data_IF_105594887622
#
_entry.id   IF_105594887622
#
_cell.length_a   1.000
_cell.length_b   1.000
_cell.length_c   1.000
_cell.angle_alpha   90.00
_cell.angle_beta   90.00
_cell.angle_gamma   90.00
#
_symmetry.space_group_name_H-M   'P 1'
#
loop_
_entity.id
_entity.type
_entity.pdbx_description
1 polymer ?
#
# COMPACT_ATOMS: atom_id res chain seq x y z
N UNK A 1 11.10 29.54 56.74
CA UNK A 1 11.37 27.78 57.51
C UNK A 1 11.30 27.16 56.06
N UNK A 2 12.55 26.89 55.39
CA UNK A 2 13.34 26.05 54.40
C UNK A 2 13.12 24.66 54.55
N UNK A 3 13.64 23.37 54.04
CA UNK A 3 14.20 23.35 53.11
C UNK A 3 14.12 22.84 51.71
N UNK A 4 14.78 23.30 50.77
CA UNK A 4 14.83 22.15 49.75
C UNK A 4 15.74 20.73 49.26
N UNK A 5 15.76 19.60 48.90
CA UNK A 5 16.28 18.80 48.72
C UNK A 5 16.67 18.44 47.29
N UNK A 6 17.73 18.64 46.27
CA UNK A 6 18.08 17.39 45.36
C UNK A 6 19.46 17.56 45.70
N UNK A 7 20.22 16.62 45.04
CA UNK A 7 20.00 15.80 43.96
C UNK A 7 20.69 14.64 44.04
N UNK A 8 20.69 13.25 43.45
CA UNK A 8 22.38 12.48 42.98
C UNK A 8 21.94 11.92 41.80
N UNK A 9 22.94 12.17 40.85
CA UNK A 9 23.58 11.10 39.71
C UNK A 9 24.85 10.21 40.60
N UNK A 10 24.93 8.75 40.05
CA UNK A 10 26.10 8.30 39.94
C UNK A 10 26.11 7.04 38.84
N UNK A 11 27.39 7.31 38.08
CA UNK A 11 28.19 6.27 37.33
C UNK A 11 28.49 4.75 37.94
N UNK A 12 28.90 3.87 37.18
CA UNK A 12 30.22 3.04 36.71
C UNK A 12 29.82 1.62 35.82
N UNK A 13 30.20 1.12 35.02
CA UNK A 13 31.00 0.78 34.16
C UNK A 13 31.59 -0.73 34.92
N UNK A 14 31.73 -1.51 33.89
CA UNK A 14 32.60 -2.80 33.76
C UNK A 14 32.59 -3.37 32.63
N UNK A 15 33.94 -3.63 31.92
CA UNK A 15 34.19 -4.47 30.90
C UNK A 15 34.53 -5.46 31.15
N UNK A 16 34.22 -6.73 29.98
CA UNK A 16 35.51 -7.15 29.87
C UNK A 16 35.20 -8.10 28.74
N UNK A 17 36.60 -8.49 28.34
CA UNK A 17 37.02 -8.56 26.88
C UNK A 17 36.85 -10.07 26.25
N UNK A 18 37.03 -9.90 25.12
CA UNK A 18 37.01 -11.51 24.00
C UNK A 18 38.06 -12.42 24.43
N UNK A 19 38.23 -13.80 23.67
CA UNK A 19 38.75 -13.48 22.70
C UNK A 19 38.43 -14.91 21.01
N UNK A 20 38.63 -14.15 20.03
CA UNK A 20 38.21 -14.74 19.10
C UNK A 20 39.63 -16.23 18.65
N UNK A 21 38.65 -17.16 17.86
CA UNK A 21 39.82 -17.98 16.98
C UNK A 21 38.87 -18.27 15.34
N UNK A 22 40.26 -18.42 14.54
CA UNK A 22 39.71 -18.89 13.08
C UNK A 22 39.43 -20.03 12.72
N UNK A 23 39.30 -19.66 11.76
CA UNK A 23 38.99 -20.88 10.44
C UNK A 23 40.30 -21.74 9.59
N UNK A 24 39.40 -23.29 9.36
CA UNK A 24 40.28 -24.06 8.82
C UNK A 24 39.93 -24.38 7.07
N UNK A 25 41.25 -23.89 6.59
CA UNK A 25 41.43 -24.49 5.14
C UNK A 25 41.85 -25.84 4.72
N UNK A 26 41.07 -26.58 3.83
CA UNK A 26 41.73 -27.15 3.13
C UNK A 26 41.03 -27.45 2.00
N UNK A 27 41.88 -27.23 0.72
CA UNK A 27 42.74 -27.54 0.03
C UNK A 27 42.00 -28.13 -1.71
N UNK A 28 42.42 -27.74 -2.85
CA UNK A 28 41.82 -27.73 -3.86
C UNK A 28 42.65 -29.30 -4.55
N UNK A 29 42.02 -30.43 -5.46
CA UNK A 29 42.89 -30.75 -6.03
C UNK A 29 42.54 -30.70 -7.51
N UNK A 30 43.59 -30.70 -8.45
CA UNK A 30 43.50 -30.44 -10.18
C UNK A 30 43.95 -32.12 -10.65
N UNK A 31 43.45 -32.45 -11.81
CA UNK A 31 44.21 -33.22 -12.27
C UNK A 31 43.50 -32.76 -14.18
N UNK A 32 44.37 -32.73 -14.42
CA UNK A 32 44.19 -32.42 -16.60
C UNK A 32 44.73 -34.36 -16.58
N UNK A 33 43.96 -34.15 -18.12
CA UNK A 33 44.37 -35.45 -18.93
C UNK A 33 43.70 -34.37 -19.94
N UNK A 34 44.72 -34.50 -21.27
CA UNK A 34 44.42 -34.08 -22.81
C UNK A 34 44.70 -35.06 -23.72
N UNK A 35 44.09 -34.76 -24.47
CA UNK A 35 44.10 -35.32 -25.82
C UNK A 35 45.20 -36.84 -27.01
N UNK A 36 43.90 -37.03 -26.94
CA UNK A 36 44.62 -37.61 -28.36
C UNK A 36 43.55 -37.55 -29.91
N UNK A 37 43.92 -37.07 -30.90
CA UNK A 37 43.78 -36.44 -32.31
C UNK A 37 43.29 -37.26 -32.62
N UNK A 38 42.07 -37.62 -33.60
CA UNK A 38 42.01 -37.97 -35.24
C UNK A 38 41.05 -37.03 -36.20
N UNK A 39 41.99 -36.82 -37.28
CA UNK A 39 40.73 -35.39 -38.11
C UNK A 39 39.81 -36.48 -38.82
N UNK A 40 38.57 -36.32 -39.37
CA UNK A 40 37.66 -35.69 -40.06
C UNK A 40 37.73 -36.82 -40.87
N UNK A 41 36.55 -36.42 -41.84
CA UNK A 41 35.76 -35.63 -42.91
C UNK A 41 34.26 -34.90 -42.66
N UNK A 42 34.29 -34.00 -43.86
CA UNK A 42 33.31 -32.81 -43.55
C UNK A 42 31.98 -33.43 -43.74
N UNK A 43 31.15 -33.02 -42.99
CA UNK A 43 29.25 -32.30 -43.05
C UNK A 43 28.90 -31.69 -42.23
N UNK A 44 29.14 -30.76 -41.71
CA UNK A 44 28.21 -29.99 -40.45
C UNK A 44 27.31 -28.63 -41.31
N UNK A 45 26.39 -29.17 -41.42
CA UNK A 45 25.02 -27.97 -41.42
C UNK A 45 25.30 -27.46 -40.53
N UNK A 46 25.28 -25.85 -40.13
CA UNK A 46 25.48 -25.30 -39.04
C UNK A 46 23.49 -25.32 -38.88
N UNK A 47 23.14 -25.93 -37.50
CA UNK A 47 21.94 -25.53 -37.21
C UNK A 47 22.69 -24.53 -36.26
N UNK A 48 22.26 -23.43 -36.37
CA UNK A 48 21.88 -22.22 -35.40
C UNK A 48 20.77 -22.98 -34.26
N UNK A 49 21.16 -22.75 -33.36
CA UNK A 49 20.61 -23.38 -31.89
C UNK A 49 19.70 -21.66 -32.01
N UNK A 50 17.86 -21.88 -32.50
CA UNK A 50 16.99 -21.09 -32.21
C UNK A 50 17.04 -20.98 -30.60
N UNK A 51 17.42 -20.29 -30.22
CA UNK A 51 17.04 -20.57 -28.72
C UNK A 51 15.68 -20.50 -28.29
N UNK A 52 15.39 -21.45 -27.74
CA UNK A 52 13.61 -21.22 -27.88
C UNK A 52 13.22 -19.80 -26.71
N UNK A 53 12.56 -19.17 -27.10
CA UNK A 53 12.30 -18.12 -26.38
C UNK A 53 11.73 -18.37 -25.47
N UNK A 54 12.03 -18.26 -24.15
CA UNK A 54 11.86 -18.40 -22.81
C UNK A 54 10.59 -18.23 -22.37
N UNK A 55 9.95 -18.86 -22.17
CA UNK A 55 8.37 -18.83 -21.97
C UNK A 55 8.79 -17.52 -20.91
N UNK A 56 8.12 -16.61 -21.37
CA UNK A 56 7.60 -14.85 -20.17
C UNK A 56 6.86 -15.55 -19.13
N UNK A 57 7.73 -15.67 -17.82
CA UNK A 57 6.36 -16.25 -16.62
C UNK A 57 5.80 -14.73 -16.79
N UNK A 58 4.65 -14.87 -16.89
CA UNK A 58 3.13 -14.66 -16.32
C UNK A 58 3.67 -13.48 -15.38
N UNK A 59 3.89 -12.48 -15.26
CA UNK A 59 4.64 -11.31 -13.96
C UNK A 59 3.25 -11.41 -13.20
N UNK A 60 3.52 -11.41 -11.59
CA UNK A 60 2.81 -11.33 -11.07
C UNK A 60 2.45 -10.00 -10.65
N UNK A 61 0.59 -9.51 -10.60
CA UNK A 61 0.62 -8.13 -10.14
C UNK A 61 0.68 -8.07 -8.76
N UNK A 62 1.17 -6.65 -8.67
CA UNK A 62 1.91 -6.21 -6.79
C UNK A 62 0.68 -4.89 -7.30
N UNK A 63 -0.02 -4.42 -6.28
CA UNK A 63 -0.58 -3.52 -5.54
C UNK A 63 0.02 -2.63 -4.82
N UNK A 64 0.22 -1.11 -4.52
CA UNK A 64 0.82 -0.71 -3.49
C UNK A 64 -0.09 0.51 -3.30
N UNK A 65 -0.48 1.16 -2.11
CA UNK A 65 -1.01 1.95 -1.62
C UNK A 65 -0.07 3.14 -0.98
N UNK A 66 -0.08 4.43 -1.35
CA UNK A 66 0.91 5.35 -1.15
C UNK A 66 -0.33 6.69 -0.55
N UNK A 67 -0.06 6.95 1.08
CA UNK A 67 -0.68 7.67 1.89
C UNK A 67 0.14 8.83 1.97
N UNK A 68 -0.45 10.37 1.53
CA UNK A 68 0.66 11.72 1.21
C UNK A 68 -0.11 13.07 2.20
N UNK A 69 0.50 12.95 3.13
CA UNK A 69 0.60 14.01 4.09
C UNK A 69 1.12 15.49 3.41
N UNK A 70 0.29 16.32 3.25
CA UNK A 70 0.46 17.90 2.66
C UNK A 70 0.82 18.48 3.56
N UNK A 71 2.02 19.47 3.10
CA UNK A 71 2.52 20.48 3.94
C UNK A 71 1.47 21.26 4.77
N UNK A 72 2.11 21.75 5.66
CA UNK A 72 0.79 22.39 6.58
C UNK A 72 -0.09 23.43 6.30
N UNK A 73 0.65 24.27 5.25
CA UNK A 73 0.66 25.80 4.87
C UNK A 73 -0.03 25.34 3.64
N UNK A 74 0.22 24.62 3.26
CA UNK A 74 -0.31 24.04 1.56
C UNK A 74 -1.76 24.37 1.37
N UNK A 75 -2.04 24.92 -0.04
CA UNK A 75 -3.50 25.48 -0.48
C UNK A 75 -4.32 23.91 -1.12
N UNK A 76 -5.34 23.31 -0.13
CA UNK A 76 -5.76 22.19 -0.47
C UNK A 76 -5.99 22.20 -1.85
N UNK A 77 -6.23 22.91 -2.61
CA UNK A 77 -6.45 22.84 -4.53
C UNK A 77 -5.36 22.64 -5.30
N UNK A 78 -4.51 23.65 -4.65
CA UNK A 78 -3.48 23.42 -5.25
C UNK A 78 -2.54 22.12 -5.55
N UNK A 79 -2.30 21.89 -4.08
CA UNK A 79 -1.47 20.17 -3.77
C UNK A 79 -2.49 19.20 -4.29
N UNK A 80 -3.94 19.33 -4.43
CA UNK A 80 -4.59 17.79 -5.47
C UNK A 80 -4.44 18.43 -6.55
N UNK A 81 -4.00 19.60 -7.63
CA UNK A 81 -3.64 19.07 -9.01
C UNK A 81 -2.62 18.71 -9.33
N UNK A 82 -1.33 19.50 -8.26
CA UNK A 82 -0.17 19.06 -8.28
C UNK A 82 -0.21 17.29 -8.59
N UNK A 83 -1.12 16.87 -7.53
CA UNK A 83 -1.05 15.03 -7.63
C UNK A 83 -1.70 14.98 -8.37
N UNK A 84 -2.70 15.66 -9.17
CA UNK A 84 -3.39 14.62 -10.14
C UNK A 84 -2.64 15.01 -11.36
N UNK A 85 -2.04 15.85 -11.62
CA UNK A 85 -1.32 16.25 -12.79
C UNK A 85 -0.10 15.35 -12.80
N UNK A 86 0.83 14.88 -11.83
CA UNK A 86 1.58 13.78 -11.53
C UNK A 86 1.45 12.40 -11.64
N UNK A 87 0.46 12.02 -11.41
CA UNK A 87 -0.49 10.55 -11.50
C UNK A 87 -0.93 10.27 -12.93
N UNK A 88 -1.24 11.91 -13.50
CA UNK A 88 -1.70 11.34 -14.82
C UNK A 88 -0.49 11.39 -16.31
N UNK A 89 0.35 12.02 -15.51
CA UNK A 89 1.85 11.69 -16.60
C UNK A 89 2.23 10.50 -15.98
N UNK A 90 2.00 9.62 -14.84
CA UNK A 90 2.44 8.28 -15.01
C UNK A 90 1.58 7.50 -15.66
N UNK A 91 0.13 7.67 -15.48
CA UNK A 91 -0.60 6.66 -16.08
C UNK A 91 -0.94 7.08 -17.41
N UNK A 92 -0.19 7.85 -17.84
CA UNK A 92 0.07 8.11 -19.82
C UNK A 92 1.61 7.46 -20.33
N UNK A 93 2.44 7.47 -19.01
CA UNK A 93 3.64 7.31 -19.26
C UNK A 93 4.71 7.92 -19.92
N UNK A 94 4.07 9.40 -20.06
CA UNK A 94 4.99 10.22 -19.86
C UNK A 94 6.30 10.81 -19.34
N UNK A 95 6.24 10.43 -18.23
CA UNK A 95 7.64 10.27 -17.55
C UNK A 95 8.40 9.72 -17.31
N UNK A 96 9.73 9.97 -16.73
CA UNK A 96 10.61 9.09 -17.01
C UNK A 96 10.29 7.83 -16.15
N UNK A 97 9.25 7.16 -15.48
CA UNK A 97 9.15 6.33 -14.67
C UNK A 97 8.08 5.51 -15.61
N UNK A 98 8.33 4.31 -15.62
CA UNK A 98 7.71 3.02 -16.81
C UNK A 98 5.98 3.14 -16.66
N UNK A 99 5.09 3.27 -17.77
CA UNK A 99 3.54 3.10 -16.93
C UNK A 99 2.95 1.97 -15.80
N UNK A 100 2.59 2.21 -14.79
CA UNK A 100 2.28 1.34 -14.18
C UNK A 100 0.97 0.34 -14.52
N UNK A 101 0.54 -0.48 -14.67
CA UNK A 101 -0.36 -1.28 -14.59
C UNK A 101 -1.65 -0.90 -14.84
N UNK A 102 -2.35 -0.19 -13.51
CA UNK A 102 -3.18 0.87 -13.49
C UNK A 102 -2.95 1.77 -12.23
N UNK A 103 -3.21 2.88 -12.02
CA UNK A 103 -3.26 3.95 -10.87
C UNK A 103 -4.81 4.29 -10.60
N UNK A 104 -4.98 4.45 -9.41
CA UNK A 104 -6.16 5.62 -8.93
C UNK A 104 -5.80 6.42 -7.77
N UNK A 105 -6.20 7.78 -8.27
CA UNK A 105 -5.95 8.50 -6.97
C UNK A 105 -6.92 9.04 -6.43
N UNK A 106 -7.18 9.03 -4.99
CA UNK A 106 -8.09 9.47 -3.98
C UNK A 106 -8.06 10.48 -3.49
N UNK A 107 -8.41 11.69 -3.75
CA UNK A 107 -7.92 13.18 -2.86
C UNK A 107 -9.35 13.37 -2.02
N UNK A 108 -8.43 13.79 -0.74
CA UNK A 108 -9.53 14.04 0.26
C UNK A 108 -10.28 14.81 -0.01
N UNK A 109 -11.50 14.97 0.41
CA UNK A 109 -12.90 15.70 0.29
C UNK A 109 -13.17 16.69 1.34
N UNK A 110 -12.48 17.72 -0.10
CA UNK A 110 -12.42 19.61 1.42
C UNK A 110 -13.64 19.89 1.32
N UNK A 111 -14.57 19.55 0.90
CA UNK A 111 -16.12 19.73 1.02
C UNK A 111 -16.38 19.25 2.26
N UNK A 112 -16.22 18.31 2.69
CA UNK A 112 -16.57 17.90 4.10
C UNK A 112 -15.82 18.57 5.23
N UNK A 113 -14.46 18.35 4.62
CA UNK A 113 -13.31 18.49 5.84
C UNK A 113 -13.48 17.62 6.67
N UNK A 114 -14.32 16.35 6.66
CA UNK A 114 -14.76 15.47 7.34
C UNK A 114 -13.74 14.20 7.77
N UNK A 115 -12.83 14.17 8.90
CA UNK A 115 -11.52 13.36 8.69
C UNK A 115 -11.93 12.70 10.33
N UNK A 116 -11.41 11.38 10.61
CA UNK A 116 -11.72 10.66 11.76
C UNK A 116 -10.14 10.41 12.02
N UNK A 117 -9.73 11.78 12.47
CA UNK A 117 -8.06 11.58 13.35
C UNK A 117 -8.76 11.00 14.82
N UNK A 118 -7.90 10.82 15.96
CA UNK A 118 -8.21 11.18 17.05
C UNK A 118 -6.86 11.80 17.57
N UNK A 119 -6.25 12.27 16.99
CA UNK A 119 -5.33 13.42 17.49
C UNK A 119 -3.66 12.42 18.45
N UNK A 120 -4.23 11.02 17.93
CA UNK A 120 -3.22 10.19 17.95
C UNK A 120 -1.93 10.00 17.75
N UNK A 121 -0.51 9.80 18.01
CA UNK A 121 0.63 10.06 17.58
C UNK A 121 0.94 9.77 16.23
N UNK A 122 0.31 9.28 15.30
CA UNK A 122 0.54 8.76 14.07
C UNK A 122 -0.37 10.24 13.15
N UNK A 123 -0.98 11.33 13.82
CA UNK A 123 -1.30 12.33 13.05
C UNK A 123 -2.42 12.46 12.22
N UNK A 124 -2.99 13.29 11.79
CA UNK A 124 -4.07 13.34 10.57
C UNK A 124 -4.21 12.48 10.04
N UNK A 125 -5.34 12.32 9.09
CA UNK A 125 -6.07 10.90 8.11
C UNK A 125 -4.87 11.56 6.75
N UNK A 126 -4.17 11.02 6.18
CA UNK A 126 -3.58 11.53 5.10
C UNK A 126 -4.41 12.26 3.75
N UNK A 127 -4.20 13.15 3.31
CA UNK A 127 -4.84 14.49 1.95
C UNK A 127 -4.85 13.66 0.78
N UNK A 128 -4.30 12.57 0.53
CA UNK A 128 -4.33 12.05 -0.70
C UNK A 128 -3.86 10.44 -0.37
N UNK A 129 -4.43 9.68 -0.98
CA UNK A 129 -4.18 7.71 -1.13
C UNK A 129 -4.25 7.45 -2.46
N UNK A 130 -2.54 7.21 -3.11
CA UNK A 130 -2.51 6.50 -4.12
C UNK A 130 -2.48 5.24 -4.42
N UNK A 131 -3.29 3.96 -5.23
CA UNK A 131 -3.16 3.13 -5.34
C UNK A 131 -2.85 2.71 -6.60
N UNK A 132 -1.60 1.99 -6.74
CA UNK A 132 -0.74 1.76 -8.38
C UNK A 132 -0.63 0.08 -8.46
N UNK A 133 -1.20 -0.22 -9.33
CA UNK A 133 -1.07 -1.89 -9.93
C UNK A 133 0.04 -2.15 -10.76
N UNK A 134 1.24 -2.57 -9.87
CA UNK A 134 2.90 -2.13 -11.22
C UNK A 134 2.77 -4.60 -11.95
N UNK A 135 3.70 -4.48 -12.11
CA UNK A 135 3.94 -5.87 -12.55
C UNK A 135 4.92 -5.86 -11.14
N UNK A 136 5.55 -7.43 -10.73
CA UNK A 136 6.37 -8.00 -10.17
C UNK A 136 7.77 -7.54 -9.70
N UNK A 137 8.25 -7.12 -11.05
CA UNK A 137 9.61 -6.66 -11.06
C UNK A 137 9.72 -5.33 -10.75
N UNK A 138 8.74 -4.42 -10.65
CA UNK A 138 9.19 -2.94 -10.10
C UNK A 138 9.84 -2.89 -8.09
N UNK A 139 9.00 -3.93 -7.66
CA UNK A 139 9.54 -4.23 -6.83
C UNK A 139 10.99 -4.88 -6.57
N UNK A 140 11.01 -5.67 -7.63
CA UNK A 140 12.57 -6.26 -7.16
C UNK A 140 13.96 -5.10 -7.83
N UNK A 141 13.38 -4.52 -8.76
CA UNK A 141 14.15 -3.55 -9.37
C UNK A 141 14.45 -2.30 -8.86
N UNK A 142 13.43 -1.72 -7.93
CA UNK A 142 13.66 -0.22 -7.61
C UNK A 142 12.93 0.59 -8.24
N UNK A 143 12.20 0.45 -9.53
CA UNK A 143 10.79 0.90 -9.59
C UNK A 143 9.85 1.25 -8.93
N UNK A 144 9.48 0.39 -8.18
CA UNK A 144 8.46 1.17 -7.38
C UNK A 144 8.67 2.18 -6.22
N UNK A 145 9.96 2.10 -5.67
CA UNK A 145 10.26 3.01 -4.56
C UNK A 145 10.79 5.00 -5.70
N UNK A 146 11.15 4.38 -6.67
CA UNK A 146 11.32 5.56 -7.49
C UNK A 146 9.91 6.04 -7.50
N UNK A 147 9.15 5.23 -8.14
CA UNK A 147 7.61 6.07 -8.55
C UNK A 147 7.29 6.67 -6.80
N UNK A 148 7.54 5.81 -5.86
CA UNK A 148 6.88 6.67 -4.49
C UNK A 148 7.71 8.23 -3.81
N UNK A 149 9.37 8.34 -4.17
CA UNK A 149 10.09 9.26 -4.84
C UNK A 149 9.29 10.31 -5.53
N UNK A 150 9.04 9.51 -6.63
CA UNK A 150 8.68 10.71 -7.67
C UNK A 150 7.39 11.41 -6.66
N UNK A 151 6.94 11.15 -6.28
CA UNK A 151 5.32 11.50 -5.62
C UNK A 151 5.62 11.83 -4.27
N UNK A 152 6.57 11.83 -3.62
CA UNK A 152 6.96 12.43 -2.18
C UNK A 152 7.76 13.49 -2.88
N UNK A 153 8.28 13.91 -3.94
CA UNK A 153 9.02 15.17 -4.63
C UNK A 153 8.02 15.82 -5.13
N UNK A 154 6.86 15.89 -5.37
CA UNK A 154 5.83 16.61 -6.00
C UNK A 154 5.49 17.09 -4.54
N UNK A 155 4.98 19.12 -5.43
CA UNK A 155 5.36 20.04 -4.28
C UNK A 155 4.26 20.09 -3.37
N UNK A 156 4.32 20.76 -2.54
CA UNK A 156 3.35 20.81 -1.17
C UNK A 156 3.65 19.45 -0.23
N UNK A 157 4.07 18.13 -1.05
CA UNK A 157 4.03 17.00 -0.57
C UNK A 157 4.89 17.34 1.35
N UNK A 158 4.72 16.91 2.35
CA UNK A 158 5.63 17.18 3.19
C UNK A 158 5.73 14.96 3.98
N UNK A 159 5.09 14.26 3.72
CA UNK A 159 5.12 12.96 4.09
C UNK A 159 4.63 12.20 2.91
N UNK A 160 5.37 11.23 3.05
CA UNK A 160 4.79 10.06 2.42
C UNK A 160 4.41 8.45 3.00
N UNK A 161 3.64 7.87 3.42
CA UNK A 161 4.01 6.57 3.81
C UNK A 161 3.19 5.51 2.49
N UNK A 162 4.36 4.17 2.77
CA UNK A 162 4.18 3.56 1.62
C UNK A 162 4.02 1.40 1.76
N UNK A 163 2.37 1.12 1.33
CA UNK A 163 2.85 -0.02 1.79
C UNK A 163 2.38 -1.44 0.21
N UNK A 164 2.94 -2.47 0.46
CA UNK A 164 2.67 -3.40 -0.47
C UNK A 164 1.58 -4.36 0.21
N UNK A 165 0.37 -4.36 -0.67
CA UNK A 165 -1.23 -5.11 -0.47
C UNK A 165 -1.56 -6.01 -1.15
N UNK A 166 -2.28 -6.90 -0.35
CA UNK A 166 -3.11 -7.86 -1.13
C UNK A 166 -4.31 -7.84 -0.66
N UNK A 167 -4.82 -7.75 -2.53
CA UNK A 167 -6.15 -6.48 -2.77
C UNK A 167 -7.30 -7.85 -2.48
N UNK A 168 -8.04 -7.95 -1.70
CA UNK A 168 -9.29 -8.77 -1.66
C UNK A 168 -11.14 -7.09 -2.10
N UNK A 169 -11.98 -7.93 -2.87
CA UNK A 169 -13.07 -7.51 -2.86
C UNK A 169 -14.17 -8.06 -2.49
N UNK A 170 -14.57 -8.05 -1.59
CA UNK A 170 -15.73 -8.63 -0.99
C UNK A 170 -16.88 -8.04 -1.27
N UNK A 171 -16.92 -6.55 -1.87
CA UNK A 171 -18.37 -6.24 -3.08
C UNK A 171 -17.75 -5.50 -4.21
N UNK A 172 -18.31 -5.43 -4.97
CA UNK A 172 -17.69 -5.07 -6.36
C UNK A 172 -18.83 -4.12 -6.95
N UNK A 173 -18.59 -2.58 -7.45
CA UNK A 173 -19.63 -2.10 -8.27
C UNK A 173 -19.28 -2.67 -9.52
N UNK A 174 -20.60 -2.13 -10.27
CA UNK A 174 -20.13 -2.27 -11.99
C UNK A 174 -19.80 -1.15 -12.87
N UNK A 175 -18.61 -0.86 -12.95
CA UNK A 175 -17.91 0.71 -13.43
C UNK A 175 -18.78 0.98 -14.85
N UNK A 176 -19.38 1.96 -14.86
CA UNK A 176 -19.77 2.39 -16.22
C UNK A 176 -19.08 3.49 -16.78
N UNK A 177 -18.54 4.14 -15.79
CA UNK A 177 -17.75 5.55 -16.10
C UNK A 177 -16.16 5.73 -17.02
N UNK A 178 -15.33 6.29 -17.41
CA UNK A 178 -14.59 5.99 -18.08
C UNK A 178 -13.09 6.43 -17.08
N UNK A 179 -11.78 6.35 -17.41
CA UNK A 179 -10.64 6.61 -16.81
C UNK A 179 -10.56 7.76 -17.21
N UNK A 180 -10.13 8.66 -15.88
CA UNK A 180 -9.97 10.04 -15.59
C UNK A 180 -10.92 11.11 -15.04
N UNK A 181 -12.26 10.27 -15.49
CA UNK A 181 -13.08 10.97 -14.89
C UNK A 181 -13.38 10.68 -13.11
N UNK A 182 -13.89 11.76 -12.43
CA UNK A 182 -14.34 11.24 -10.64
C UNK A 182 -15.48 10.07 -10.76
N UNK A 183 -15.09 9.23 -10.12
CA UNK A 183 -15.85 8.11 -9.78
C UNK A 183 -16.64 8.65 -9.15
N UNK A 184 -18.36 8.49 -9.34
CA UNK A 184 -19.64 8.47 -8.60
C UNK A 184 -19.13 8.03 -6.91
N UNK A 185 -20.34 9.10 -6.63
CA UNK A 185 -20.35 8.98 -4.87
C UNK A 185 -19.38 9.57 -4.19
N UNK A 186 -18.59 8.69 -3.39
CA UNK A 186 -17.63 9.18 -2.05
C UNK A 186 -17.21 8.07 -1.49
N UNK A 187 -15.70 7.96 -1.65
CA UNK A 187 -15.29 6.55 -0.85
C UNK A 187 -14.41 6.93 0.35
N UNK A 188 -14.98 6.00 1.45
CA UNK A 188 -14.51 6.30 2.84
C UNK A 188 -13.32 5.08 2.30
N UNK A 189 -11.56 5.68 3.26
CA UNK A 189 -10.93 5.12 3.68
C UNK A 189 -10.21 5.17 4.87
N UNK A 190 -10.11 4.41 5.14
CA UNK A 190 -9.37 3.85 6.66
C UNK A 190 -7.60 3.30 6.68
N UNK A 191 -6.67 4.04 7.17
CA UNK A 191 -5.53 3.27 7.23
C UNK A 191 -5.56 2.36 9.01
N UNK A 192 -6.09 1.14 8.90
CA UNK A 192 -6.23 0.38 9.75
C UNK A 192 -4.96 0.00 10.71
N UNK A 193 -4.91 0.02 12.51
CA UNK A 193 -3.62 -0.09 12.69
C UNK A 193 -3.81 -1.48 13.69
N UNK A 194 -3.21 -2.38 14.10
CA UNK A 194 -3.25 -3.26 14.94
C UNK A 194 -3.73 -2.98 16.35
N UNK A 195 -4.91 -4.45 16.63
CA UNK A 195 -5.44 -3.87 18.04
C UNK A 195 -4.38 -4.27 19.05
N UNK A 196 -4.30 -4.16 19.92
CA UNK A 196 -3.11 -4.14 21.51
C UNK A 196 -2.73 -5.97 21.20
N UNK A 197 -1.97 -6.05 21.34
CA UNK A 197 -1.47 -7.88 21.73
C UNK A 197 -2.27 -8.66 20.36
N UNK A 198 -2.42 -8.12 19.63
CA UNK A 198 -2.62 -8.97 18.54
C UNK A 198 -1.50 -9.20 17.17
N UNK A 199 -1.30 -10.21 16.19
CA UNK A 199 -0.77 -10.24 15.50
C UNK A 199 -0.98 -9.79 14.28
N UNK A 200 -0.98 -8.97 13.05
CA UNK A 200 -1.20 -8.67 12.32
C UNK A 200 -2.07 -9.85 11.59
N UNK A 201 -1.51 -11.36 11.45
CA UNK A 201 -2.39 -12.62 10.81
C UNK A 201 -3.93 -12.64 11.40
N UNK A 202 -3.65 -12.01 12.65
CA UNK A 202 -4.78 -12.26 13.63
C UNK A 202 -5.99 -11.27 13.24
N UNK A 203 -5.34 -9.81 13.55
CA UNK A 203 -6.17 -8.79 12.55
C UNK A 203 -6.60 -8.81 11.37
N UNK A 204 -6.05 -9.36 10.10
CA UNK A 204 -6.58 -9.64 8.68
C UNK A 204 -7.08 -10.76 9.27
N UNK A 205 -6.94 -11.99 9.39
CA UNK A 205 -7.95 -13.17 9.28
C UNK A 205 -9.54 -12.67 10.28
N UNK A 206 -9.40 -11.60 11.27
CA UNK A 206 -10.40 -12.10 11.83
C UNK A 206 -11.54 -10.87 10.77
N UNK A 207 -10.83 -9.93 10.51
CA UNK A 207 -11.41 -8.86 9.36
C UNK A 207 -12.13 -9.37 8.36
N UNK A 208 -11.22 -10.32 7.54
CA UNK A 208 -11.88 -11.24 6.93
C UNK A 208 -13.08 -12.31 6.71
N UNK A 209 -13.26 -12.83 8.41
CA UNK A 209 -13.95 -14.32 8.60
C UNK A 209 -14.99 -13.48 9.23
N UNK A 210 -14.59 -12.36 9.93
CA UNK A 210 -15.79 -12.11 10.73
C UNK A 210 -16.23 -10.69 10.46
N UNK A 211 -15.75 -10.09 9.91
CA UNK A 211 -15.74 -8.46 10.07
C UNK A 211 -16.36 -7.89 8.91
N UNK A 212 -16.02 -8.55 7.79
CA UNK A 212 -16.83 -8.99 6.40
C UNK A 212 -17.87 -8.82 6.22
N UNK A 213 -18.91 -10.22 6.64
CA UNK A 213 -19.77 -10.64 6.67
C UNK A 213 -20.56 -9.88 7.10
N UNK A 214 -20.71 -9.02 8.35
CA UNK A 214 -21.14 -7.99 9.72
C UNK A 214 -21.08 -7.11 8.79
N UNK A 215 -20.11 -6.07 7.91
CA UNK A 215 -19.88 -5.35 7.50
C UNK A 215 -20.97 -5.14 6.17
N UNK A 216 -21.28 -6.20 5.58
CA UNK A 216 -21.56 -6.76 4.10
C UNK A 216 -23.50 -6.55 4.71
N UNK A 217 -23.59 -6.54 5.40
CA UNK A 217 -24.96 -6.97 6.21
C UNK A 217 -25.62 -5.56 6.77
N UNK A 218 -24.77 -5.10 7.26
CA UNK A 218 -24.98 -3.67 8.45
C UNK A 218 -24.86 -2.63 7.16
N UNK A 219 -24.09 -2.28 6.87
CA UNK A 219 -23.51 -1.23 5.30
C UNK A 219 -24.75 -1.22 3.99
N UNK A 220 -25.71 -1.46 4.53
CA UNK A 220 -27.07 -1.36 3.40
C UNK A 220 -26.63 -0.43 2.05
N UNK A 221 -26.42 0.75 1.98
CA UNK A 221 -26.10 1.65 1.14
C UNK A 221 -24.75 1.30 0.18
N UNK A 222 -23.62 0.41 0.47
CA UNK A 222 -22.64 0.04 0.48
C UNK A 222 -22.22 -0.25 -1.15
N UNK A 223 -21.42 -0.05 -2.20
CA UNK A 223 -21.65 0.26 -3.55
C UNK A 223 -20.08 -1.09 -3.79
N UNK A 224 -19.27 -0.50 -3.07
CA UNK A 224 -17.97 -1.11 -3.22
C UNK A 224 -17.16 -1.03 -1.39
N UNK A 225 -16.79 -2.72 -1.35
CA UNK A 225 -15.91 -2.97 -0.52
C UNK A 225 -14.50 -3.65 -1.02
N UNK A 226 -13.38 -2.83 -0.73
CA UNK A 226 -11.62 -3.29 -1.29
C UNK A 226 -11.48 -3.39 0.16
N UNK A 227 -10.59 -4.47 0.61
CA UNK A 227 -9.67 -4.60 1.76
C UNK A 227 -8.14 -4.94 0.83
N UNK A 228 -7.43 -3.99 1.13
CA UNK A 228 -6.29 -4.19 1.28
C UNK A 228 -4.99 -4.68 2.36
N UNK A 229 -4.95 -6.10 2.67
CA UNK A 229 -4.27 -6.33 3.61
C UNK A 229 -2.33 -6.14 3.42
N UNK A 230 -1.97 -4.94 4.30
CA UNK A 230 -0.23 -4.91 4.40
C UNK A 230 0.64 -6.46 4.09
N UNK A 231 0.81 -6.43 3.16
CA UNK A 231 2.40 -7.09 3.15
C UNK A 231 3.33 -6.98 3.52
N UNK A 232 3.79 -5.72 2.96
CA UNK A 232 5.18 -5.07 3.64
C UNK A 232 5.41 -3.32 3.73
N UNK A 233 5.58 -3.00 4.69
CA UNK A 233 6.01 -1.19 4.21
C UNK A 233 6.38 -1.29 3.49
N UNK A 234 6.59 -0.09 2.31
CA UNK A 234 7.64 0.14 1.76
C UNK A 234 9.17 0.38 1.68
N UNK A 235 9.85 0.22 1.23
CA UNK A 235 11.06 0.41 1.74
C UNK A 235 11.57 2.41 1.55
N UNK A 236 12.35 2.91 2.54
CA UNK A 236 12.49 4.35 1.72
C UNK A 236 11.23 5.29 2.14
N UNK A 237 10.15 4.63 2.40
CA UNK A 237 8.90 5.77 3.02
C UNK A 237 8.67 5.99 4.70
N UNK A 238 7.59 6.83 5.20
CA UNK A 238 7.62 6.90 6.41
C UNK A 238 6.41 5.92 6.74
N UNK A 239 6.49 4.72 5.94
CA UNK A 239 5.10 3.53 6.85
C UNK A 239 5.37 3.89 7.78
N UNK A 240 4.15 3.54 8.34
CA UNK A 240 3.66 3.23 9.52
C UNK A 240 3.68 1.87 9.89
N UNK A 241 4.56 0.69 10.70
CA UNK A 241 4.53 0.08 10.38
C UNK A 241 3.48 -1.31 11.09
N UNK A 242 2.58 -0.17 12.19
CA UNK A 242 1.08 -0.69 12.64
C UNK A 242 0.37 -0.90 11.77
N UNK A 243 0.11 -0.19 10.77
CA UNK A 243 -0.86 -0.22 9.38
C UNK A 243 -0.96 -2.00 9.13
N UNK A 244 -2.23 -2.56 9.42
CA UNK A 244 -1.99 -4.23 8.95
C UNK A 244 -2.86 -4.30 7.47
N UNK A 245 -3.89 -2.94 7.52
CA UNK A 245 -4.41 -3.09 6.18
C UNK A 245 -5.21 -1.66 5.79
N UNK A 246 -5.81 -1.45 4.85
CA UNK A 246 -6.22 -0.13 4.39
C UNK A 246 -7.70 -0.33 3.99
N UNK A 247 -9.03 -0.12 4.30
CA UNK A 247 -10.32 -0.74 3.98
C UNK A 247 -10.63 0.60 2.75
N UNK A 248 -11.31 0.83 1.38
CA UNK A 248 -11.79 1.16 0.76
C UNK A 248 -13.38 0.68 1.34
N UNK A 249 -14.29 1.77 1.04
CA UNK A 249 -15.90 1.47 0.91
C UNK A 249 -16.68 2.72 0.64
N UNK A 250 -17.21 2.45 -0.27
CA UNK A 250 -17.71 3.49 -1.66
C UNK A 250 -19.41 3.10 -1.12
N UNK A 251 -20.27 4.72 -0.93
CA UNK A 251 -21.22 4.62 -1.20
C UNK A 251 -21.62 5.83 -2.14
N UNK A 252 -22.93 5.52 -2.94
CA UNK A 252 -23.87 6.36 -3.88
C UNK A 252 -23.31 7.79 -3.60
N UNK A 253 -24.20 8.61 -2.09
CA UNK A 253 -23.36 9.79 -1.86
C UNK A 253 -22.99 9.79 -0.30
N UNK A 254 -22.32 10.60 0.42
CA UNK A 254 -22.97 11.51 1.50
C UNK A 254 -23.93 11.13 2.42
N UNK A 255 -25.18 11.41 1.93
CA UNK A 255 -26.41 11.44 2.45
C UNK A 255 -26.50 9.82 2.56
N UNK A 256 -26.17 9.01 1.72
CA UNK A 256 -26.10 7.56 1.90
C UNK A 256 -25.32 6.78 3.32
N UNK A 257 -23.94 7.82 2.92
CA UNK A 257 -23.17 7.46 4.20
C UNK A 257 -23.71 7.73 5.42
N UNK A 258 -24.70 8.75 5.17
CA UNK A 258 -25.27 9.22 6.91
C UNK A 258 -26.63 8.49 7.22
N UNK A 259 -27.57 7.83 6.34
CA UNK A 259 -28.71 7.28 6.41
C UNK A 259 -28.85 5.88 6.04
N UNK A 260 -27.94 5.08 5.01
CA UNK A 260 -27.68 3.89 5.04
C UNK A 260 -26.33 3.42 5.65
N UNK A 261 -25.44 4.05 5.95
CA UNK A 261 -24.38 3.20 6.50
C UNK A 261 -24.66 2.19 7.76
N UNK A 262 -25.43 1.88 8.36
CA UNK A 262 -26.47 1.17 9.18
C UNK A 262 -27.53 0.54 9.05
N UNK A 263 -27.90 -0.42 8.80
CA UNK A 263 -29.13 -1.58 8.53
C UNK A 263 -30.64 -1.08 10.06
N UNK A 264 -29.76 -0.58 11.60
CA UNK A 264 -30.44 -0.37 12.32
C UNK A 264 -29.40 0.01 13.62
N UNK A 265 -30.03 0.53 14.44
CA UNK A 265 -29.29 1.19 15.57
C UNK A 265 -28.89 -0.55 16.27
N UNK A 266 -29.17 -1.33 16.57
CA UNK A 266 -28.65 -2.33 16.92
C UNK A 266 -27.60 -3.06 16.00
N UNK A 267 -27.70 -3.23 15.38
CA UNK A 267 -26.43 -3.29 13.57
C UNK A 267 -25.11 -2.48 13.99
N UNK A 268 -25.51 -1.18 13.95
CA UNK A 268 -24.60 -0.09 14.37
C UNK A 268 -23.49 -0.40 15.12
N UNK A 269 -24.67 -0.93 16.91
CA UNK A 269 -23.53 -1.49 17.86
C UNK A 269 -22.73 -2.52 18.11
N UNK A 270 -23.45 -3.51 17.15
CA UNK A 270 -23.11 -4.58 16.87
C UNK A 270 -21.00 -4.71 16.17
N UNK A 271 -21.70 -4.04 14.98
CA UNK A 271 -20.04 -3.30 14.35
C UNK A 271 -19.48 -2.90 14.84
N UNK A 272 -19.28 -1.44 15.95
CA UNK A 272 -18.65 -1.11 16.86
C UNK A 272 -18.21 -2.06 18.29
N UNK A 273 -19.27 -2.68 18.37
CA UNK A 273 -17.99 -4.03 19.70
C UNK A 273 -17.23 -4.90 18.60
N UNK A 274 -17.11 -4.97 17.61
CA UNK A 274 -16.48 -5.93 16.68
C UNK A 274 -15.07 -5.21 16.49
N UNK A 275 -15.40 -3.99 15.94
CA UNK A 275 -14.10 -3.28 15.26
C UNK A 275 -13.05 -3.37 16.55
N UNK A 276 -13.06 -3.11 17.62
CA UNK A 276 -11.97 -3.39 18.67
C UNK A 276 -11.06 -4.44 18.76
N UNK A 277 -11.75 -5.79 18.30
CA UNK A 277 -11.52 -7.11 18.51
C UNK A 277 -10.20 -7.20 16.91
N UNK A 278 -10.01 -6.37 16.10
CA UNK A 278 -8.39 -6.29 15.09
C UNK A 278 -8.33 -4.73 14.81
N UNK A 279 -8.67 -4.06 15.09
CA UNK A 279 -8.46 -2.67 14.99
C UNK A 279 -8.09 -1.69 16.19
N UNK A 280 -7.16 -1.32 16.55
CA UNK A 280 -6.81 -0.03 17.39
C UNK A 280 -7.59 1.07 16.89
N UNK A 281 -8.90 1.23 16.99
CA UNK A 281 -10.12 2.07 16.63
C UNK A 281 -9.72 4.00 17.13
N UNK A 282 -9.04 3.89 18.37
CA UNK A 282 -8.25 4.96 18.95
C UNK A 282 -7.13 5.61 18.19
N UNK A 283 -6.94 4.42 17.31
CA UNK A 283 -5.57 4.88 16.42
C UNK A 283 -5.70 5.14 15.19
N UNK A 284 -6.89 3.71 14.80
CA UNK A 284 -7.13 4.41 13.39
C UNK A 284 -7.60 5.95 12.74
N UNK A 285 -6.80 6.15 11.39
CA UNK A 285 -7.36 6.98 10.99
C UNK A 285 -8.01 7.22 9.21
N UNK A 286 -9.12 7.87 8.97
CA UNK A 286 -10.21 7.67 7.96
C UNK A 286 -10.09 8.70 7.74
N UNK A 287 -11.03 9.17 6.57
CA UNK A 287 -11.66 10.22 5.92
C UNK A 287 -12.53 9.78 4.53
N UNK A 288 -13.26 10.92 3.71
CA UNK A 288 -13.87 10.85 2.58
C UNK A 288 -12.81 11.34 1.78
N UNK A 289 -13.00 10.63 0.44
CA UNK A 289 -12.30 10.95 -0.76
C UNK A 289 -13.27 10.65 -1.76
N UNK A 290 -12.44 11.82 -3.09
CA UNK A 290 -12.98 11.50 -3.87
C UNK A 290 -12.05 10.69 -5.32
N UNK A 291 -12.59 9.45 -5.51
CA UNK A 291 -11.64 8.60 -6.47
C UNK A 291 -11.50 9.83 -8.01
N UNK A 292 -10.31 9.21 -8.40
CA UNK A 292 -10.01 9.02 -10.15
C UNK A 292 -9.18 8.11 -10.23
N UNK A 293 -9.95 7.25 -11.43
CA UNK A 293 -9.26 5.73 -11.81
C UNK A 293 -8.47 6.39 -12.87
N UNK A 294 -7.21 6.46 -13.09
CA UNK A 294 -6.47 7.51 -14.25
C UNK A 294 -6.04 6.35 -15.16
N UNK A 295 -5.37 4.93 -14.91
CA UNK A 295 -5.82 3.89 -15.32
C UNK A 295 -6.47 3.05 -14.62
N UNK A 296 -7.17 2.05 -15.68
CA UNK A 296 -7.79 0.73 -15.47
C UNK A 296 -6.90 -0.41 -14.65
N UNK A 297 -6.96 -1.37 -13.70
CA UNK A 297 -5.93 -2.19 -13.47
C UNK A 297 -6.33 -3.44 -13.90
N UNK A 298 -5.54 -4.47 -13.78
CA UNK A 298 -5.62 -5.97 -15.18
C UNK A 298 -6.91 -6.52 -14.05
N UNK A 299 -7.38 -6.72 -15.05
CA UNK A 299 -9.26 -8.21 -14.30
C UNK A 299 -10.26 -7.10 -13.75
N UNK A 300 -10.09 -5.63 -14.07
CA UNK A 300 -11.53 -4.80 -13.83
C UNK A 300 -11.64 -4.14 -15.64
N UNK A 301 -13.13 -4.11 -16.16
CA UNK A 301 -13.14 -4.19 -16.99
C UNK A 301 -13.13 -2.20 -16.99
N UNK A 302 -13.02 -1.54 -18.11
CA UNK A 302 -13.47 -0.03 -18.12
C UNK A 302 -14.92 0.11 -18.66
N UNK A 303 -15.33 0.88 -18.18
CA UNK A 303 -16.49 1.55 -18.99
C UNK A 303 -16.72 1.92 -20.38
N UNK A 304 -18.01 0.96 -20.96
CA UNK A 304 -17.86 1.65 -22.37
C UNK A 304 -17.63 3.29 -23.11
N UNK A 305 -16.96 3.93 -23.96
CA UNK A 305 -16.83 5.32 -24.41
C UNK A 305 -18.56 5.47 -24.69
#
# INVERSE_FOLDING_TARGET
MTPQTGPATTTENSSTRIPSSAPTRIAASRAAGAARTRAMPPHARAHGSVRAPRRERSRAVIKAILALWAEHDSDPGEFQLELLDRCAEAATGSGAIPRPLGIALNLADVESGERWDRGGPEGPMADAMVAVWTNDAWAEDGTLGSFAGALAGTAGVARLGGWTVEEHYPKRYERDWVDGERSPGVKMMTLMRLAPGRSHEQCARHWREVHTPLALRIHIGMQHYVQNVVHVPLAGTDADPDVFGVVELHMRSREAFREERYDSEEGRREIYEDIPKFMALDRATGGYFAERILRTPPGVVSGRP
#
